data_IF_651806955418
#
_entry.id   IF_651806955418
#
_cell.length_a   1.000
_cell.length_b   1.000
_cell.length_c   1.000
_cell.angle_alpha   90.00
_cell.angle_beta   90.00
_cell.angle_gamma   90.00
#
_symmetry.space_group_name_H-M   'P 1'
#
loop_
_entity.id
_entity.type
_entity.pdbx_description
1 polymer ?
#
# COMPACT_ATOMS: atom_id res chain seq x y z
N UNK A 1 -47.60 -32.14 -58.35
CA UNK A 1 -48.69 -32.57 -56.93
C UNK A 1 -48.80 -31.51 -55.72
N UNK A 2 -50.24 -30.85 -56.30
CA UNK A 2 -50.80 -29.84 -55.15
C UNK A 2 -50.97 -30.09 -53.68
N UNK A 3 -50.82 -29.51 -52.67
CA UNK A 3 -52.41 -29.04 -51.79
C UNK A 3 -51.77 -28.20 -51.00
N UNK A 4 -53.31 -27.75 -51.40
CA UNK A 4 -53.60 -26.00 -50.53
C UNK A 4 -54.61 -26.38 -49.32
N UNK A 5 -53.90 -25.39 -48.49
CA UNK A 5 -55.63 -25.66 -47.05
C UNK A 5 -54.64 -24.56 -46.00
N UNK A 6 -55.15 -23.56 -45.69
CA UNK A 6 -56.27 -22.66 -45.57
C UNK A 6 -56.04 -21.76 -44.04
N UNK A 7 -57.00 -20.39 -44.89
CA UNK A 7 -56.49 -19.53 -43.46
C UNK A 7 -57.64 -19.28 -42.67
N UNK A 8 -57.19 -19.10 -41.40
CA UNK A 8 -57.80 -18.47 -40.47
C UNK A 8 -57.30 -17.51 -39.39
N UNK A 9 -58.35 -16.11 -39.52
CA UNK A 9 -57.92 -15.17 -39.04
C UNK A 9 -58.86 -15.47 -37.63
N UNK A 10 -58.27 -15.04 -36.82
CA UNK A 10 -59.17 -14.62 -35.42
C UNK A 10 -58.46 -12.69 -35.14
N UNK A 11 -59.22 -12.28 -34.79
CA UNK A 11 -59.65 -10.81 -34.53
C UNK A 11 -59.99 -10.85 -33.15
N UNK A 12 -58.93 -10.26 -32.56
CA UNK A 12 -59.22 -9.74 -31.11
C UNK A 12 -58.76 -8.47 -30.25
N UNK A 13 -59.40 -7.96 -29.80
CA UNK A 13 -59.80 -6.51 -29.52
C UNK A 13 -58.61 -6.32 -28.68
N UNK A 14 -57.98 -4.81 -28.98
CA UNK A 14 -57.54 -4.00 -27.94
C UNK A 14 -58.15 -3.73 -26.67
N UNK A 15 -57.46 -3.82 -25.47
CA UNK A 15 -57.99 -3.32 -24.45
C UNK A 15 -56.78 -2.25 -24.05
N UNK A 16 -56.89 -0.87 -24.12
CA UNK A 16 -56.42 -0.06 -22.92
C UNK A 16 -56.35 0.52 -22.08
N UNK A 17 -55.13 -0.65 -21.42
CA UNK A 17 -54.77 0.05 -20.06
C UNK A 17 -54.11 1.54 -19.61
N UNK A 18 -54.49 2.09 -19.08
CA UNK A 18 -54.05 3.81 -19.40
C UNK A 18 -52.62 3.23 -17.61
N UNK A 19 -51.38 3.62 -18.18
CA UNK A 19 -50.47 3.53 -17.53
C UNK A 19 -50.23 5.12 -16.45
N UNK A 20 -50.98 4.83 -15.38
CA UNK A 20 -50.26 5.68 -14.08
C UNK A 20 -49.19 6.36 -14.50
N UNK A 21 -48.49 7.52 -15.15
CA UNK A 21 -47.09 7.70 -14.45
C UNK A 21 -46.88 8.37 -13.52
N UNK A 22 -45.60 7.81 -13.09
CA UNK A 22 -44.96 7.99 -11.86
C UNK A 22 -43.97 8.46 -12.02
N UNK A 23 -43.85 9.56 -11.10
CA UNK A 23 -42.85 11.07 -11.25
C UNK A 23 -41.54 10.01 -10.75
N UNK A 24 -40.73 10.89 -11.29
CA UNK A 24 -39.02 10.34 -10.82
C UNK A 24 -38.71 10.52 -9.94
N UNK A 25 -38.51 9.87 -8.70
CA UNK A 25 -37.89 10.25 -7.33
C UNK A 25 -36.34 10.75 -7.60
N UNK A 26 -36.23 11.90 -7.74
CA UNK A 26 -34.87 12.47 -7.62
C UNK A 26 -34.03 11.85 -6.26
N UNK A 27 -33.19 10.83 -6.56
CA UNK A 27 -32.17 10.31 -5.23
C UNK A 27 -31.15 11.03 -5.95
N UNK A 28 -31.00 12.25 -4.71
CA UNK A 28 -29.57 12.26 -4.63
C UNK A 28 -28.69 11.80 -4.23
N UNK A 29 -27.62 11.33 -4.54
CA UNK A 29 -26.34 10.56 -4.11
C UNK A 29 -25.92 11.10 -2.46
N UNK A 30 -25.99 10.45 -1.49
CA UNK A 30 -25.55 11.12 -0.20
C UNK A 30 -24.04 10.51 -0.44
N UNK A 31 -23.64 11.15 -0.56
CA UNK A 31 -22.13 11.74 0.03
C UNK A 31 -21.61 11.07 1.19
N UNK A 32 -21.33 10.11 1.47
CA UNK A 32 -21.08 9.49 2.25
C UNK A 32 -19.05 9.92 2.53
N UNK A 33 -18.84 10.74 2.90
CA UNK A 33 -17.39 10.87 3.64
C UNK A 33 -17.78 10.66 4.50
N UNK A 34 -17.15 9.17 4.48
CA UNK A 34 -16.38 8.73 5.67
C UNK A 34 -15.40 9.18 6.08
N UNK A 35 -15.67 10.36 7.37
CA UNK A 35 -14.15 10.46 8.28
C UNK A 35 -13.41 9.06 8.40
N UNK A 36 -12.33 9.09 7.62
CA UNK A 36 -11.29 7.83 8.05
C UNK A 36 -10.89 8.40 9.00
N UNK A 37 -10.99 7.11 9.90
CA UNK A 37 -10.79 7.41 11.35
C UNK A 37 -8.97 6.94 11.36
N UNK A 38 -7.78 8.06 12.17
CA UNK A 38 -6.94 8.31 12.01
C UNK A 38 -6.50 6.49 12.64
N UNK A 39 -5.56 5.65 12.05
CA UNK A 39 -5.33 4.76 12.77
C UNK A 39 -4.51 4.70 14.21
N UNK A 40 -5.18 3.50 14.78
CA UNK A 40 -4.40 3.71 16.33
C UNK A 40 -3.46 3.65 15.85
N UNK A 41 -2.33 4.16 17.36
CA UNK A 41 -1.03 3.94 17.80
C UNK A 41 -0.67 2.93 18.52
N UNK A 42 0.55 2.20 18.12
CA UNK A 42 1.09 0.82 19.14
C UNK A 42 1.70 1.61 20.17
N UNK A 43 2.20 1.12 21.08
CA UNK A 43 3.15 1.30 21.77
C UNK A 43 4.45 1.67 21.68
N UNK A 44 4.85 2.97 21.13
CA UNK A 44 5.95 3.02 20.90
C UNK A 44 5.76 3.80 19.37
N UNK A 45 4.44 4.40 19.30
CA UNK A 45 3.84 5.01 18.03
C UNK A 45 3.93 4.40 16.80
N UNK A 46 3.57 2.99 16.64
CA UNK A 46 3.75 2.36 15.17
C UNK A 46 2.14 2.63 14.53
N UNK A 47 1.72 3.65 13.42
CA UNK A 47 0.50 3.28 13.45
C UNK A 47 0.01 1.78 13.39
N UNK A 48 -1.26 1.40 13.62
CA UNK A 48 -1.42 0.14 13.04
C UNK A 48 -2.44 0.76 11.90
N UNK A 49 -1.79 -0.46 10.85
CA UNK A 49 -2.62 -0.30 9.52
C UNK A 49 -2.55 -1.92 8.70
N UNK A 50 -3.95 -2.30 8.43
CA UNK A 50 -4.11 -3.62 7.87
C UNK A 50 -2.65 -4.24 6.96
N UNK A 51 -2.60 -5.26 6.69
CA UNK A 51 -1.49 -5.50 5.74
C UNK A 51 -1.90 -5.58 4.60
N UNK A 52 -1.40 -4.88 3.51
CA UNK A 52 -1.86 -5.10 1.99
C UNK A 52 -0.61 -4.87 1.63
N UNK A 53 -1.12 -5.12 -0.22
CA UNK A 53 -0.19 -4.67 -0.66
C UNK A 53 -0.28 -3.20 -1.53
N UNK A 54 1.01 -2.87 -2.14
CA UNK A 54 1.27 -1.31 -3.20
C UNK A 54 1.42 -0.01 -2.45
N UNK A 55 1.43 0.86 -3.05
CA UNK A 55 1.84 1.97 -2.44
C UNK A 55 0.67 2.23 -1.66
N UNK A 56 -0.51 2.87 -1.97
CA UNK A 56 -1.37 3.44 -0.81
C UNK A 56 -1.35 2.81 0.61
N UNK A 57 -1.41 1.80 1.16
CA UNK A 57 -1.18 1.48 2.05
C UNK A 57 0.21 1.69 3.28
N UNK A 58 1.04 2.17 2.58
CA UNK A 58 2.53 2.29 2.51
C UNK A 58 2.25 4.04 3.13
N UNK A 59 1.46 4.63 2.06
CA UNK A 59 1.46 6.12 1.78
C UNK A 59 0.49 6.88 3.42
N UNK A 60 -0.66 5.73 3.60
CA UNK A 60 -1.33 6.08 4.64
C UNK A 60 -0.51 5.45 6.02
N UNK A 61 0.34 4.50 5.86
CA UNK A 61 1.22 4.73 7.16
C UNK A 61 1.95 5.09 7.75
N UNK A 62 3.08 5.97 6.67
CA UNK A 62 3.34 7.59 6.65
C UNK A 62 3.05 8.55 6.98
N UNK A 63 1.44 8.42 6.59
CA UNK A 63 0.89 10.08 7.11
C UNK A 63 0.16 9.64 8.30
N UNK A 64 0.21 8.73 9.03
CA UNK A 64 0.02 8.60 10.45
C UNK A 64 1.01 8.26 11.13
N UNK A 65 2.42 8.36 10.46
CA UNK A 65 3.30 8.28 12.35
C UNK A 65 3.10 9.85 12.76
N UNK A 66 3.79 9.61 14.01
CA UNK A 66 3.74 11.20 14.62
C UNK A 66 4.94 11.52 14.29
N UNK A 67 4.78 12.82 14.20
CA UNK A 67 5.72 13.98 15.15
C UNK A 67 7.12 14.08 13.23
N UNK A 68 8.22 13.72 13.89
CA UNK A 68 9.39 13.87 12.84
C UNK A 68 9.62 13.09 11.66
N UNK A 69 8.62 11.70 12.68
CA UNK A 69 8.93 10.01 12.16
C UNK A 69 8.28 10.12 10.51
N UNK A 70 7.16 11.05 10.32
CA UNK A 70 6.31 11.28 9.60
C UNK A 70 7.22 11.91 8.04
N UNK A 71 8.42 12.78 9.05
CA UNK A 71 9.34 13.23 7.47
C UNK A 71 10.18 12.67 6.98
N UNK A 72 10.81 11.76 7.99
CA UNK A 72 11.58 10.41 7.65
C UNK A 72 11.11 9.83 7.18
N UNK A 73 10.59 9.11 7.26
CA UNK A 73 9.15 8.16 6.11
C UNK A 73 9.03 8.77 5.03
N UNK A 74 8.84 9.50 4.62
CA UNK A 74 8.67 11.00 3.13
C UNK A 74 10.07 10.82 2.82
N UNK A 75 10.93 10.97 3.20
CA UNK A 75 12.16 11.18 2.89
C UNK A 75 12.57 9.88 2.30
N UNK A 76 12.36 8.53 3.19
CA UNK A 76 12.84 7.29 3.47
C UNK A 76 12.16 6.62 1.97
N UNK A 77 10.55 6.85 1.65
CA UNK A 77 9.98 6.26 0.94
C UNK A 77 10.57 6.99 -0.83
N UNK A 78 11.09 8.42 -0.80
CA UNK A 78 11.40 8.93 -1.60
C UNK A 78 12.64 8.71 -2.20
N UNK A 79 13.64 8.06 -1.36
CA UNK A 79 14.99 7.77 -1.73
C UNK A 79 14.47 6.57 -2.27
N UNK A 80 13.87 6.03 -1.59
CA UNK A 80 13.77 4.07 -1.99
C UNK A 80 13.08 3.98 -3.28
N UNK A 81 12.24 4.72 -3.59
CA UNK A 81 11.36 4.77 -4.84
C UNK A 81 12.66 5.67 -5.76
N UNK A 82 12.99 6.34 -6.01
CA UNK A 82 13.93 7.25 -6.60
C UNK A 82 15.22 6.20 -7.07
N UNK A 83 15.72 5.20 -5.98
CA UNK A 83 17.40 4.64 -6.35
C UNK A 83 16.56 3.51 -6.92
N UNK A 84 15.77 2.87 -6.46
CA UNK A 84 15.15 1.28 -7.27
C UNK A 84 13.99 1.66 -8.34
N UNK A 85 14.03 1.52 -9.28
CA UNK A 85 12.62 1.79 -10.58
C UNK A 85 12.07 0.54 -10.22
N UNK A 86 10.83 0.67 -10.07
CA UNK A 86 10.00 -0.53 -9.78
C UNK A 86 9.93 -1.14 -8.86
N UNK A 87 10.27 -0.59 -7.13
CA UNK A 87 10.52 -1.11 -6.10
C UNK A 87 8.90 -1.08 -5.53
N UNK A 88 8.75 -2.30 -5.17
CA UNK A 88 7.37 -2.49 -4.91
C UNK A 88 7.02 -3.01 -3.34
N UNK A 89 5.78 -2.49 -3.02
CA UNK A 89 5.37 -1.94 -1.68
C UNK A 89 4.83 -2.52 -1.10
N UNK A 90 4.71 -2.71 -0.11
CA UNK A 90 3.22 -3.20 1.10
C UNK A 90 3.67 -2.80 2.47
N UNK A 91 2.41 -2.94 3.35
CA UNK A 91 2.34 -2.99 4.65
C UNK A 91 2.57 -4.46 5.20
N UNK A 92 3.30 -5.00 5.97
CA UNK A 92 3.34 -5.97 6.62
C UNK A 92 3.85 -5.87 7.96
N UNK A 93 3.45 -6.79 8.63
CA UNK A 93 4.28 -6.84 10.09
C UNK A 93 3.88 -5.63 10.52
N UNK A 94 2.94 -4.59 10.22
CA UNK A 94 2.53 -3.57 10.90
C UNK A 94 3.65 -2.34 10.47
N UNK A 95 4.35 -2.81 9.16
CA UNK A 95 5.72 -1.64 8.69
C UNK A 95 5.58 -1.43 7.15
N UNK A 96 6.18 -0.78 7.17
CA UNK A 96 6.29 -0.21 5.44
C UNK A 96 7.09 -1.36 4.80
N UNK A 97 7.18 -2.36 4.17
CA UNK A 97 8.08 -2.96 3.38
C UNK A 97 8.22 -2.53 2.38
N UNK A 98 9.62 -2.42 1.39
CA UNK A 98 10.31 -2.44 0.01
C UNK A 98 10.72 -3.58 -0.79
N UNK A 99 10.86 -3.80 -1.63
CA UNK A 99 11.38 -5.33 -2.34
C UNK A 99 11.31 -5.11 -4.24
N UNK A 100 11.86 -5.97 -4.56
CA UNK A 100 11.43 -5.97 -6.10
C UNK A 100 12.10 -7.83 -6.01
N UNK A 101 11.01 -8.05 -6.56
CA UNK A 101 10.52 -9.77 -7.29
C UNK A 101 10.79 -10.67 -6.14
N UNK A 102 9.91 -10.62 -4.86
CA UNK A 102 10.26 -11.13 -3.43
C UNK A 102 10.89 -10.73 -2.50
N UNK A 103 11.90 -9.87 -2.68
CA UNK A 103 12.74 -9.78 -2.36
C UNK A 103 12.39 -8.42 -1.48
N UNK A 104 12.74 -8.33 -0.17
CA UNK A 104 12.23 -7.27 0.71
C UNK A 104 13.19 -6.68 1.76
N UNK A 105 13.44 -5.33 2.07
CA UNK A 105 13.56 -4.95 3.09
C UNK A 105 12.91 -3.79 4.38
N UNK A 106 12.37 -3.85 5.73
CA UNK A 106 11.35 -3.70 6.43
C UNK A 106 12.18 -2.05 6.79
N UNK A 107 11.01 -1.45 6.76
CA UNK A 107 11.25 -0.29 7.97
C UNK A 107 10.05 -0.45 9.22
N UNK A 108 10.77 -0.53 10.26
CA UNK A 108 10.31 -0.51 11.58
C UNK A 108 10.62 1.07 12.25
N UNK A 109 9.24 1.03 13.07
CA UNK A 109 9.33 2.47 13.98
C UNK A 109 9.33 1.88 15.18
N UNK A 110 10.02 2.09 16.65
CA UNK A 110 9.65 2.42 17.58
C UNK A 110 9.70 3.96 18.13
N UNK A 111 10.68 4.04 19.20
CA UNK A 111 11.04 5.57 19.56
C UNK A 111 11.57 6.45 18.42
N UNK A 112 12.66 5.47 17.34
CA UNK A 112 12.53 6.20 16.27
C UNK A 112 12.74 5.42 15.21
N UNK A 113 13.19 5.47 14.25
CA UNK A 113 12.74 5.34 12.65
C UNK A 113 14.49 4.03 12.61
N UNK A 114 13.89 2.87 12.03
CA UNK A 114 14.51 1.94 12.15
C UNK A 114 14.66 1.05 10.85
N UNK A 115 15.43 1.43 9.96
CA UNK A 115 15.69 0.69 8.69
C UNK A 115 16.24 -0.80 8.58
N UNK A 116 15.72 -1.81 8.34
CA UNK A 116 15.96 -2.97 8.46
C UNK A 116 16.50 -3.72 6.88
N UNK A 117 17.64 -4.14 7.04
CA UNK A 117 18.05 -5.05 5.80
C UNK A 117 18.60 -6.30 5.81
N UNK A 118 17.42 -7.31 5.54
CA UNK A 118 17.27 -8.57 5.46
C UNK A 118 18.87 -9.81 5.75
N UNK A 119 19.97 -8.52 4.48
CA UNK A 119 20.79 -9.43 3.79
C UNK A 119 21.85 -8.32 4.40
N UNK A 120 21.99 -7.45 5.58
CA UNK A 120 22.49 -6.63 6.16
C UNK A 120 24.06 -6.58 5.82
N UNK A 121 24.62 -8.00 6.36
CA UNK A 121 26.00 -8.51 6.55
C UNK A 121 26.76 -8.52 4.85
N UNK A 122 25.93 -8.24 3.99
CA UNK A 122 26.08 -8.86 2.60
C UNK A 122 26.52 -7.11 2.00
N UNK A 123 26.10 -5.58 2.64
CA UNK A 123 26.05 -4.54 2.43
C UNK A 123 27.14 -3.79 2.68
N UNK A 124 27.91 -3.20 2.01
CA UNK A 124 29.18 -2.05 1.94
C UNK A 124 29.28 -0.54 1.86
N UNK A 125 29.48 -0.15 2.96
CA UNK A 125 30.10 -0.02 4.06
C UNK A 125 28.71 -1.05 5.28
N UNK A 126 29.52 -1.95 6.35
CA UNK A 126 28.15 -2.26 7.22
C UNK A 126 27.41 -1.32 7.44
N UNK A 127 25.63 -1.70 7.56
CA UNK A 127 25.68 -0.74 8.32
C UNK A 127 25.34 -1.04 9.95
N UNK A 128 25.37 0.07 10.78
CA UNK A 128 25.93 0.62 11.91
C UNK A 128 25.66 -0.77 13.30
N UNK A 129 24.06 -0.81 13.11
CA UNK A 129 23.34 -1.24 14.42
C UNK A 129 23.10 -3.18 13.89
N UNK A 130 23.50 -3.91 15.01
CA UNK A 130 23.68 -5.81 14.90
C UNK A 130 21.89 -6.22 15.03
N UNK A 131 21.34 -6.94 14.43
CA UNK A 131 20.36 -7.89 14.99
C UNK A 131 21.29 -8.89 15.88
N UNK A 132 19.84 -9.71 16.05
CA UNK A 132 19.52 -10.67 17.09
C UNK A 132 20.21 -12.05 15.87
N UNK A 133 19.54 -11.79 14.39
CA UNK A 133 19.46 -12.51 13.31
C UNK A 133 20.59 -12.43 12.41
N UNK A 134 21.46 -13.49 12.52
CA UNK A 134 22.75 -13.63 11.71
C UNK A 134 22.98 -12.61 10.86
N UNK A 135 22.01 -12.00 9.74
CA UNK A 135 22.44 -11.79 8.32
C UNK A 135 21.69 -10.39 8.85
N UNK A 136 20.71 -10.13 9.35
CA UNK A 136 20.04 -8.89 9.39
C UNK A 136 20.86 -7.52 10.25
N UNK A 137 20.82 -6.78 9.48
CA UNK A 137 21.31 -5.37 9.94
C UNK A 137 20.38 -4.02 10.00
N UNK A 138 20.85 -3.20 10.68
CA UNK A 138 20.12 -2.69 11.42
C UNK A 138 20.52 -0.65 10.58
N UNK A 139 19.70 -0.02 10.49
CA UNK A 139 20.03 1.97 10.79
C UNK A 139 19.14 2.32 11.49
N UNK A 140 19.91 2.91 12.53
CA UNK A 140 18.74 3.28 13.69
C UNK A 140 18.73 5.19 13.25
N UNK A 141 17.51 5.58 13.08
CA UNK A 141 17.72 7.30 12.61
C UNK A 141 16.68 7.56 14.25
N UNK A 142 17.35 8.74 14.91
CA UNK A 142 16.96 9.30 15.68
C UNK A 142 16.58 10.24 15.24
N UNK A 143 15.84 11.87 16.01
CA UNK A 143 15.57 13.09 15.74
C UNK A 143 15.94 13.66 15.21
N UNK A 144 17.26 13.70 15.68
CA UNK A 144 18.38 15.12 15.32
C UNK A 144 19.33 14.42 14.55
N UNK A 145 19.26 13.03 13.93
CA UNK A 145 20.18 12.55 13.18
C UNK A 145 20.73 13.12 12.12
N UNK A 146 21.55 13.62 11.17
CA UNK A 146 21.52 13.52 10.01
C UNK A 146 21.48 12.99 9.11
N UNK A 147 20.07 12.62 8.10
CA UNK A 147 20.40 11.01 7.72
C UNK A 147 21.52 11.39 6.12
N UNK A 148 22.21 10.48 5.86
CA UNK A 148 23.43 10.41 5.24
C UNK A 148 22.55 9.52 3.89
N UNK A 149 21.95 10.28 3.00
CA UNK A 149 20.67 10.01 2.05
C UNK A 149 21.78 9.12 1.15
N UNK A 150 23.21 9.86 0.47
CA UNK A 150 23.89 9.20 -0.21
C UNK A 150 24.12 7.66 -0.11
N UNK A 151 24.60 7.28 1.72
CA UNK A 151 24.48 6.06 2.00
C UNK A 151 23.80 5.43 2.24
N UNK A 152 22.54 5.97 2.35
CA UNK A 152 21.65 4.84 2.57
C UNK A 152 21.53 4.38 1.14
N UNK A 153 21.03 5.78 -0.28
CA UNK A 153 20.93 5.09 -1.64
C UNK A 153 21.41 4.08 -1.61
N UNK A 154 23.40 4.52 -1.32
CA UNK A 154 23.98 3.16 -1.78
C UNK A 154 23.74 1.35 -1.43
N UNK A 155 22.95 1.42 0.30
CA UNK A 155 22.83 0.58 0.86
C UNK A 155 21.43 -0.15 0.43
N UNK A 156 20.79 0.63 -0.37
CA UNK A 156 19.08 0.68 -0.74
C UNK A 156 19.34 -0.20 -2.19
N UNK A 157 20.19 0.54 -3.17
CA UNK A 157 20.43 -0.09 -4.28
C UNK A 157 21.19 -1.87 -4.35
N UNK A 158 22.26 -1.99 -3.49
CA UNK A 158 23.14 -3.09 -3.01
C UNK A 158 21.92 -3.89 -2.54
N UNK A 159 21.17 -3.79 -1.38
CA UNK A 159 19.77 -4.42 -0.99
C UNK A 159 18.91 -5.16 -1.94
N UNK A 160 18.56 -4.19 -2.96
CA UNK A 160 17.68 -4.22 -4.13
C UNK A 160 18.49 -5.68 -4.96
N UNK A 161 19.63 -6.17 -5.02
CA UNK A 161 20.36 -6.97 -6.01
C UNK A 161 20.35 -8.13 -5.03
N UNK A 162 20.07 -7.95 -4.02
CA UNK A 162 20.02 -9.37 -3.16
C UNK A 162 19.08 -10.24 -2.41
N UNK A 163 19.09 -11.46 -2.81
CA UNK A 163 17.85 -11.61 -2.20
C UNK A 163 17.46 -11.60 -0.47
N UNK A 164 15.91 -10.98 -0.71
CA UNK A 164 15.21 -10.80 0.29
C UNK A 164 14.44 -11.66 1.03
N UNK A 165 13.55 -11.21 1.84
CA UNK A 165 12.30 -12.13 2.53
C UNK A 165 11.31 -11.69 1.37
N UNK A 166 10.30 -13.01 1.47
CA UNK A 166 9.24 -12.78 0.28
C UNK A 166 7.98 -11.87 0.56
N UNK A 167 7.82 -10.67 -0.62
CA UNK A 167 6.56 -10.24 -0.07
C UNK A 167 5.55 -11.05 -0.26
#
# INVERSE_FOLDING_TARGET
MANKTSIRSKKAAAKRVAAKAAKPRKTEPKSWSRKVAKPALLAGGNPQIAKADGDAPVQAYIAAMPGWKRDIGRRLDTLIVRTVPGVRKAVKWNSPFYGIDGQGWLLSFTRYVKVAFFRGTSLRPLPPAASKHKDVRYLDIHEDDALDEAQLAAWVKQASQLPGERM
#
